data_IF_880698789949
#
_entry.id   IF_880698789949
#
_cell.length_a   1.000
_cell.length_b   1.000
_cell.length_c   1.000
_cell.angle_alpha   90.00
_cell.angle_beta   90.00
_cell.angle_gamma   90.00
#
_symmetry.space_group_name_H-M   'P 1'
#
loop_
_entity.id
_entity.type
_entity.pdbx_description
1 polymer ?
#
# COMPACT_ATOMS: atom_id res chain seq x y z
N UNK A 1 10.03 -5.77 -3.53
CA UNK A 1 11.24 -6.70 -4.02
C UNK A 1 10.62 -7.68 -5.20
N UNK A 2 10.46 -8.61 -5.27
CA UNK A 2 10.02 -9.90 -5.80
C UNK A 2 9.52 -9.00 -7.33
N UNK A 3 8.46 -7.55 -7.13
CA UNK A 3 8.11 -7.16 -8.55
C UNK A 3 9.16 -6.76 -8.89
N UNK A 4 10.34 -5.75 -8.57
CA UNK A 4 11.06 -5.44 -8.88
C UNK A 4 12.12 -6.22 -9.66
N UNK A 5 12.58 -7.60 -8.56
CA UNK A 5 13.27 -8.43 -9.57
C UNK A 5 12.59 -9.02 -11.18
N UNK A 6 11.46 -9.07 -10.71
CA UNK A 6 10.33 -9.38 -12.30
C UNK A 6 10.45 -8.31 -13.13
N UNK A 7 11.38 -7.73 -12.37
CA UNK A 7 10.98 -6.36 -13.88
C UNK A 7 9.84 -4.94 -14.17
N UNK A 8 8.87 -4.72 -13.06
CA UNK A 8 8.24 -4.02 -12.79
C UNK A 8 9.05 -2.58 -12.55
N UNK A 9 8.71 -1.85 -13.23
CA UNK A 9 9.43 -0.44 -13.52
C UNK A 9 8.61 0.63 -12.81
N UNK A 10 7.87 0.68 -11.28
CA UNK A 10 7.35 1.13 -10.39
C UNK A 10 6.36 0.50 -9.59
N UNK A 11 6.41 0.86 -8.46
CA UNK A 11 5.22 0.26 -7.10
C UNK A 11 4.72 1.55 -6.14
N UNK A 12 3.39 1.02 -5.82
CA UNK A 12 3.15 1.71 -4.40
C UNK A 12 3.03 1.01 -3.54
N UNK A 13 3.26 1.77 -2.09
CA UNK A 13 2.63 0.89 -0.82
C UNK A 13 1.71 0.46 -0.79
N UNK A 14 0.96 -0.30 0.20
CA UNK A 14 -0.24 -0.22 0.51
C UNK A 14 -0.29 1.01 1.46
N UNK A 15 -1.30 2.05 1.17
CA UNK A 15 -1.53 3.05 1.95
C UNK A 15 -1.48 2.70 3.40
N UNK A 16 -0.35 3.71 3.90
CA UNK A 16 -0.20 3.77 5.46
C UNK A 16 -0.51 4.90 6.34
N UNK A 17 -0.47 4.91 7.65
CA UNK A 17 -0.89 6.13 8.40
C UNK A 17 -0.05 6.35 9.55
N UNK A 18 -0.38 7.50 10.42
CA UNK A 18 0.61 7.18 11.80
C UNK A 18 -0.47 6.60 12.59
N UNK A 19 0.59 5.79 13.60
CA UNK A 19 0.46 4.92 14.56
C UNK A 19 -1.15 4.99 14.95
N UNK A 20 -1.75 6.20 15.25
CA UNK A 20 -2.77 6.71 16.35
C UNK A 20 -4.19 6.18 15.29
N UNK A 21 -3.67 5.96 14.00
CA UNK A 21 -4.68 5.69 12.82
C UNK A 21 -4.96 4.23 12.62
N UNK A 22 -4.10 3.59 13.54
CA UNK A 22 -3.90 1.92 12.86
C UNK A 22 -5.08 1.89 12.78
N UNK A 23 -5.78 0.46 11.93
CA UNK A 23 -7.06 -0.11 11.51
C UNK A 23 -6.45 -1.67 11.70
N UNK A 24 -7.98 -2.56 11.74
CA UNK A 24 -7.71 -4.18 12.05
C UNK A 24 -8.81 -4.15 10.71
N UNK A 25 -8.76 -5.08 10.10
CA UNK A 25 -9.29 -5.58 8.83
C UNK A 25 -10.47 -6.44 9.52
N UNK A 26 -11.72 -7.09 8.87
CA UNK A 26 -12.20 -7.84 8.96
C UNK A 26 -11.74 -8.97 8.24
N UNK A 27 -12.63 -9.98 8.26
CA UNK A 27 -12.72 -11.46 7.58
C UNK A 27 -14.07 -12.12 7.38
N UNK A 28 -14.40 -12.12 6.37
CA UNK A 28 -14.05 -12.24 4.84
C UNK A 28 -14.18 -10.88 4.35
N UNK A 29 -13.27 -9.95 3.77
CA UNK A 29 -12.79 -9.08 2.77
C UNK A 29 -12.95 -9.01 1.38
N UNK A 30 -12.36 -9.88 0.90
CA UNK A 30 -12.41 -9.90 -0.45
C UNK A 30 -13.09 -10.82 -1.50
N UNK A 31 -13.68 -10.83 -2.16
CA UNK A 31 -14.83 -11.79 -3.15
C UNK A 31 -14.90 -11.21 -4.66
N UNK A 32 -15.11 -12.63 -5.29
CA UNK A 32 -15.08 -12.12 -6.56
C UNK A 32 -16.15 -11.38 -6.88
N UNK A 33 -15.97 -10.75 -7.75
CA UNK A 33 -17.66 -10.07 -8.81
C UNK A 33 -18.44 -11.31 -9.15
N UNK A 34 -19.56 -10.30 -9.09
CA UNK A 34 -20.53 -11.60 -10.23
C UNK A 34 -20.75 -10.56 -11.48
N UNK A 35 -20.50 -9.85 -11.77
CA UNK A 35 -20.46 -9.23 -12.74
C UNK A 35 -20.20 -9.48 -14.47
N UNK A 36 -20.00 -10.61 -14.25
CA UNK A 36 -20.03 -11.49 -15.44
C UNK A 36 -20.55 -13.10 -15.69
N UNK A 37 -21.54 -12.75 -14.69
CA UNK A 37 -22.53 -14.33 -14.16
C UNK A 37 -21.28 -15.32 -13.44
N UNK A 38 -21.75 -16.75 -13.77
CA UNK A 38 -21.03 -17.81 -12.78
C UNK A 38 -19.83 -18.06 -13.05
N UNK A 39 -18.85 -17.32 -13.50
CA UNK A 39 -17.57 -17.52 -14.36
C UNK A 39 -17.09 -17.84 -13.09
N UNK A 40 -16.06 -19.49 -12.97
CA UNK A 40 -14.98 -19.21 -11.72
C UNK A 40 -13.77 -19.60 -12.37
N UNK A 41 -12.49 -19.50 -11.57
CA UNK A 41 -11.39 -20.12 -11.59
C UNK A 41 -10.79 -18.43 -12.52
N UNK A 42 -9.76 -18.93 -13.36
CA UNK A 42 -8.94 -17.96 -14.13
C UNK A 42 -10.12 -16.24 -15.11
N UNK A 43 -9.50 -15.64 -14.81
CA UNK A 43 -10.31 -13.74 -15.80
C UNK A 43 -11.52 -13.57 -15.35
N UNK A 44 -11.58 -13.78 -13.51
CA UNK A 44 -12.63 -13.24 -12.97
C UNK A 44 -12.74 -11.86 -13.14
N UNK A 45 -13.99 -11.17 -13.88
CA UNK A 45 -14.45 -9.78 -14.69
C UNK A 45 -14.34 -8.94 -13.48
N UNK A 46 -14.27 -9.19 -12.26
CA UNK A 46 -13.77 -7.92 -11.38
C UNK A 46 -13.85 -8.89 -9.93
N UNK A 47 -13.68 -7.97 -8.86
CA UNK A 47 -13.33 -7.81 -7.46
C UNK A 47 -14.12 -7.29 -6.81
N UNK A 48 -14.82 -7.57 -5.47
CA UNK A 48 -15.03 -6.30 -4.56
C UNK A 48 -13.95 -6.69 -2.95
N UNK A 49 -14.41 -5.69 -2.86
CA UNK A 49 -13.03 -5.68 -1.03
C UNK A 49 -13.98 -4.61 -0.18
N UNK A 50 -13.77 -5.02 0.60
CA UNK A 50 -14.33 -3.52 2.34
C UNK A 50 -12.64 -3.83 3.08
N UNK A 51 -12.29 -3.98 2.36
CA UNK A 51 -10.37 -3.96 2.70
C UNK A 51 -9.55 -2.53 3.39
N UNK A 52 -9.89 -2.00 4.28
CA UNK A 52 -8.97 -1.25 4.68
C UNK A 52 -7.68 -0.95 4.25
N UNK A 53 -6.74 0.28 4.50
CA UNK A 53 -5.85 0.93 4.73
C UNK A 53 -4.77 -0.13 5.02
N UNK A 54 -3.34 -0.34 5.31
CA UNK A 54 -2.42 -1.11 5.85
C UNK A 54 -2.66 -1.49 7.50
N UNK A 55 -2.37 -2.47 7.98
CA UNK A 55 -2.48 -2.99 9.26
C UNK A 55 -1.43 -2.59 9.93
N UNK A 56 0.12 -2.88 8.91
CA UNK A 56 1.13 -2.30 9.17
C UNK A 56 1.50 -0.98 9.49
N UNK A 57 2.10 -0.53 10.85
CA UNK A 57 3.22 0.73 11.50
C UNK A 57 4.10 1.15 10.04
N UNK A 58 3.44 2.88 10.25
CA UNK A 58 4.42 3.68 9.18
C UNK A 58 6.14 3.51 9.31
N UNK A 59 6.21 2.82 10.48
CA UNK A 59 7.93 2.43 10.96
C UNK A 59 8.11 0.94 10.24
N UNK A 60 7.27 0.16 9.46
CA UNK A 60 7.50 -0.65 9.20
C UNK A 60 7.76 -0.26 7.09
N UNK A 61 7.00 0.53 7.26
CA UNK A 61 6.51 0.69 5.67
C UNK A 61 8.01 1.93 5.68
N UNK A 62 8.80 2.91 6.75
CA UNK A 62 9.05 3.34 6.02
C UNK A 62 10.77 2.47 6.09
N UNK A 63 10.65 1.87 6.66
CA UNK A 63 12.22 0.98 6.49
C UNK A 63 12.40 -0.12 5.38
N UNK A 64 11.00 -0.53 5.00
CA UNK A 64 10.97 -1.44 4.04
C UNK A 64 10.94 0.21 2.34
N UNK A 65 10.52 1.15 2.54
CA UNK A 65 11.09 1.58 1.67
C UNK A 65 12.49 2.14 1.45
N UNK A 66 13.30 2.27 2.64
CA UNK A 66 14.46 2.34 2.48
C UNK A 66 15.07 1.27 2.14
N UNK A 67 14.83 0.25 2.66
CA UNK A 67 15.67 -1.05 2.23
C UNK A 67 15.44 -1.26 0.60
N UNK A 68 14.52 -1.10 0.10
CA UNK A 68 13.48 -1.17 -1.80
C UNK A 68 14.63 0.11 -2.08
N UNK A 69 14.86 1.10 -2.10
CA UNK A 69 15.48 1.79 -2.27
C UNK A 69 16.71 2.16 -2.99
N UNK A 70 17.67 1.52 -1.65
CA UNK A 70 18.89 0.96 -1.41
C UNK A 70 19.27 -0.29 -2.59
N UNK A 71 18.39 -1.30 -2.58
CA UNK A 71 18.56 -2.13 -3.20
C UNK A 71 18.00 -1.93 -4.71
N UNK A 72 17.29 -1.29 -5.19
CA UNK A 72 16.53 -0.73 -6.25
C UNK A 72 16.50 0.49 -6.39
N UNK A 73 17.91 1.46 -6.91
CA UNK A 73 17.80 2.97 -7.23
C UNK A 73 17.39 3.58 -7.62
N UNK A 74 17.37 2.35 -9.38
CA UNK A 74 16.35 2.82 -10.59
C UNK A 74 15.34 2.81 -10.42
N UNK A 75 14.32 1.74 -9.37
CA UNK A 75 13.10 1.77 -9.37
C UNK A 75 12.13 3.23 -8.87
N UNK A 76 11.16 3.47 -9.41
CA UNK A 76 10.41 4.18 -9.13
C UNK A 76 9.76 3.72 -7.42
N UNK A 77 9.70 4.09 -7.01
CA UNK A 77 8.56 3.82 -5.44
C UNK A 77 8.15 5.00 -4.69
N UNK A 78 5.99 4.83 -5.07
CA UNK A 78 5.47 5.99 -4.28
C UNK A 78 5.06 5.41 -2.97
N UNK A 79 4.98 6.21 -2.30
CA UNK A 79 4.20 5.98 -0.50
C UNK A 79 3.02 6.52 -0.45
N UNK A 80 2.10 5.83 -0.54
CA UNK A 80 0.66 6.16 -0.47
C UNK A 80 0.61 5.74 0.86
N UNK A 81 0.14 7.89 1.30
CA UNK A 81 -0.09 7.84 3.08
C UNK A 81 -1.77 8.25 2.83
N UNK A 82 -1.95 8.04 3.70
CA UNK A 82 -3.39 8.65 4.61
C UNK A 82 -3.57 9.23 5.62
N UNK A 83 -3.76 10.67 5.96
CA UNK A 83 -4.39 11.22 7.65
C UNK A 83 -5.99 11.30 7.34
N UNK A 84 -6.00 11.90 8.89
CA UNK A 84 -7.44 12.19 9.10
C UNK A 84 -7.62 13.68 8.69
N UNK A 85 -8.49 14.74 8.80
CA UNK A 85 -8.42 16.13 8.54
C UNK A 85 -7.53 17.14 9.24
N UNK A 86 -6.50 16.61 9.02
CA UNK A 86 -5.34 17.51 9.96
C UNK A 86 -4.03 17.88 9.18
N UNK A 87 -4.02 19.18 9.01
CA UNK A 87 -2.70 20.12 8.32
C UNK A 87 -1.43 19.60 8.98
N UNK A 88 -1.31 19.37 10.47
CA UNK A 88 -0.32 18.83 10.93
C UNK A 88 0.73 17.41 10.71
N UNK A 89 -1.08 16.87 10.90
CA UNK A 89 -0.47 15.14 10.22
C UNK A 89 -0.18 14.84 9.01
N UNK A 90 -0.91 15.23 7.78
CA UNK A 90 -0.20 15.32 6.70
C UNK A 90 0.82 15.77 6.26
N UNK A 91 1.43 16.74 7.19
CA UNK A 91 2.89 17.91 6.82
C UNK A 91 3.93 16.52 7.32
N UNK A 92 3.10 15.98 8.71
CA UNK A 92 4.68 15.04 9.29
C UNK A 92 4.56 13.70 8.36
N UNK A 93 3.19 12.88 8.16
CA UNK A 93 3.77 11.72 7.69
C UNK A 93 4.27 11.92 6.27
N UNK A 94 3.86 13.00 5.57
CA UNK A 94 4.30 13.38 4.01
C UNK A 94 5.62 13.27 4.09
N UNK A 95 6.60 14.12 5.12
CA UNK A 95 7.63 14.73 5.04
C UNK A 95 8.65 13.17 5.66
N UNK A 96 7.81 12.75 6.40
CA UNK A 96 8.72 11.23 6.66
C UNK A 96 8.34 10.61 5.49
N UNK A 97 7.53 10.44 4.58
CA UNK A 97 7.56 9.27 3.37
C UNK A 97 8.78 9.93 2.73
N UNK A 98 8.59 11.31 2.42
CA UNK A 98 9.91 11.73 1.39
C UNK A 98 11.28 11.52 1.71
N UNK A 99 11.52 12.04 3.25
CA UNK A 99 12.96 11.84 3.38
C UNK A 99 13.67 10.10 3.22
N UNK A 100 12.39 9.11 3.77
CA UNK A 100 12.78 7.46 3.17
C UNK A 100 13.33 7.00 1.90
N UNK A 101 12.33 7.95 0.80
CA UNK A 101 12.10 7.62 -0.49
C UNK A 101 13.09 8.70 -1.33
N UNK A 102 13.97 9.41 -0.93
CA UNK A 102 14.86 9.89 -1.65
C UNK A 102 16.75 9.00 -1.56
#
# INVERSE_FOLDING_TARGET
RRAFEAGWGFAVTKTFSLDKDIVTNVSPRIVRGITSGPIYGPGQGSFLNIELISEKTAAYWCKSITELKSDFPKQILIASIMCSYSKDEWTELSKMAEVIAS
#
